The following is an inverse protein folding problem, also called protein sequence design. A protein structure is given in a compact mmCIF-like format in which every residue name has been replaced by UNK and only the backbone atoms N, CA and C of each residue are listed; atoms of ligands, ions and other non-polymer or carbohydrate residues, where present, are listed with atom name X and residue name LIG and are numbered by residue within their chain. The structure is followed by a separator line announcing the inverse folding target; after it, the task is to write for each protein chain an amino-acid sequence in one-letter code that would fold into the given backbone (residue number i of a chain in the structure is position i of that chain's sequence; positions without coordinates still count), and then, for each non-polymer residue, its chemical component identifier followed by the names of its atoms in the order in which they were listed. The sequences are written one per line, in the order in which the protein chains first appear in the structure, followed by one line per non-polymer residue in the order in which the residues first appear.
data_IF_489476688392
#
_entry.id   IF_489476688392
#
_cell.length_a   1.000
_cell.length_b   1.000
_cell.length_c   1.000
_cell.angle_alpha   90.00
_cell.angle_beta   90.00
_cell.angle_gamma   90.00
#
_symmetry.space_group_name_H-M   'P 1'
#
loop_
_entity.id
_entity.type
_entity.pdbx_description
1 polymer ?
#
# COMPACT_ATOMS: atom_id res chain seq x y z
N UNK A 1 5.60 18.09 29.42
CA UNK A 1 4.53 18.60 29.22
C UNK A 1 4.02 17.33 28.34
N UNK A 2 3.03 16.21 28.64
CA UNK A 2 2.96 15.18 27.73
C UNK A 2 2.13 15.53 27.10
N UNK A 3 1.67 15.82 25.73
CA UNK A 3 0.21 15.95 25.35
C UNK A 3 0.54 15.02 23.71
N UNK A 4 -0.02 13.72 24.14
CA UNK A 4 -0.38 12.57 22.79
C UNK A 4 -1.53 12.36 24.09
N UNK A 5 -3.08 13.09 23.98
CA UNK A 5 -4.21 12.67 24.47
C UNK A 5 -5.13 13.01 23.18
N UNK A 6 -5.64 11.34 23.16
CA UNK A 6 -6.35 10.66 21.46
C UNK A 6 -7.16 11.94 20.96
N UNK A 7 -6.78 12.45 19.73
CA UNK A 7 -7.91 13.01 18.84
C UNK A 7 -8.93 12.21 19.01
N UNK A 8 -10.48 13.12 19.18
CA UNK A 8 -11.66 12.90 18.83
C UNK A 8 -11.84 11.54 17.60
N UNK A 9 -12.33 10.61 17.45
CA UNK A 9 -13.15 9.27 16.63
C UNK A 9 -12.88 10.14 15.10
N UNK A 10 -11.94 10.55 14.93
CA UNK A 10 -12.23 11.77 13.61
C UNK A 10 -12.63 10.93 12.09
N UNK A 11 -13.83 11.55 11.67
CA UNK A 11 -14.30 11.59 10.61
C UNK A 11 -14.61 10.41 9.90
N UNK A 12 -15.47 9.92 9.63
CA UNK A 12 -16.12 8.89 8.57
C UNK A 12 -15.77 9.00 7.23
N UNK A 13 -14.34 8.52 7.17
CA UNK A 13 -13.67 8.32 5.64
C UNK A 13 -13.94 8.46 4.62
N UNK A 14 -14.03 9.68 4.19
CA UNK A 14 -13.75 10.11 2.44
C UNK A 14 -13.73 9.38 1.69
N UNK A 15 -14.86 9.53 0.74
CA UNK A 15 -14.40 8.55 -0.22
C UNK A 15 -13.40 9.25 -1.23
N UNK A 16 -12.59 8.48 -2.08
CA UNK A 16 -11.82 9.21 -3.10
C UNK A 16 -11.71 8.75 -3.93
N UNK A 17 -11.94 9.37 -5.16
CA UNK A 17 -11.49 8.82 -6.75
C UNK A 17 -10.30 8.68 -6.43
N UNK A 18 -9.49 7.55 -6.99
CA UNK A 18 -8.01 7.85 -7.36
C UNK A 18 -7.75 8.42 -8.91
N UNK A 19 -7.31 9.21 -9.01
CA UNK A 19 -6.29 9.85 -10.14
C UNK A 19 -6.01 8.68 -11.01
N UNK A 20 -4.85 7.94 -10.96
CA UNK A 20 -4.78 6.36 -11.59
C UNK A 20 -5.47 5.61 -11.13
N UNK A 21 -5.82 4.64 -11.64
CA UNK A 21 -6.66 3.15 -11.29
C UNK A 21 -5.46 2.70 -10.66
N UNK A 22 -6.02 2.40 -9.61
CA UNK A 22 -4.55 1.14 -8.91
C UNK A 22 -5.37 -0.33 -9.43
N UNK A 23 -4.34 -1.11 -9.97
CA UNK A 23 -4.82 -2.36 -10.39
C UNK A 23 -3.94 -3.28 -9.74
N UNK A 24 -4.28 -4.66 -9.59
CA UNK A 24 -3.96 -5.72 -9.25
C UNK A 24 -3.24 -6.79 -9.98
N UNK A 25 -2.21 -7.72 -9.27
CA UNK A 25 -1.70 -8.73 -10.35
C UNK A 25 -2.05 -9.40 -10.51
N UNK A 26 -2.42 -10.04 -11.13
CA UNK A 26 -2.59 -11.66 -11.88
C UNK A 26 -1.32 -12.22 -11.04
N UNK A 27 -1.98 -14.01 -10.42
CA UNK A 27 -1.11 -14.65 -9.49
C UNK A 27 -0.39 -16.06 -10.41
N UNK A 28 0.65 -16.27 -10.08
CA UNK A 28 1.01 -17.61 -10.35
C UNK A 28 1.76 -18.83 -9.21
N UNK A 29 1.35 -19.96 -8.92
CA UNK A 29 0.98 -20.95 -8.57
C UNK A 29 2.35 -22.19 -8.96
N UNK A 30 2.47 -22.01 -9.72
CA UNK A 30 3.43 -23.14 -10.77
C UNK A 30 4.35 -22.50 -11.36
N UNK A 31 5.54 -23.13 -12.07
CA UNK A 31 6.68 -23.17 -12.79
C UNK A 31 6.27 -22.77 -14.26
N UNK A 32 5.37 -23.33 -14.37
CA UNK A 32 4.61 -24.04 -15.62
C UNK A 32 3.70 -22.70 -16.00
N UNK A 33 2.60 -22.07 -15.36
CA UNK A 33 2.17 -20.85 -15.09
C UNK A 33 2.91 -20.01 -15.76
N UNK A 34 4.14 -19.38 -14.71
CA UNK A 34 5.05 -18.58 -15.10
C UNK A 34 5.89 -18.36 -16.45
N UNK A 35 5.97 -19.89 -16.84
CA UNK A 35 6.51 -19.63 -18.57
C UNK A 35 5.40 -19.85 -19.36
N UNK A 36 3.89 -19.74 -19.21
CA UNK A 36 3.02 -19.37 -20.34
C UNK A 36 3.08 -18.26 -19.85
N UNK A 37 3.28 -17.33 -18.73
CA UNK A 37 2.65 -16.09 -18.83
C UNK A 37 3.75 -15.01 -19.67
N UNK A 38 5.08 -15.94 -19.25
CA UNK A 38 6.28 -15.31 -20.49
C UNK A 38 5.80 -15.48 -21.82
N UNK A 39 5.70 -16.75 -22.30
CA UNK A 39 5.01 -17.00 -23.52
C UNK A 39 3.93 -15.73 -23.99
N UNK A 40 2.59 -15.51 -23.28
CA UNK A 40 1.96 -14.66 -23.66
C UNK A 40 2.54 -13.33 -23.63
N UNK A 41 3.27 -12.60 -22.92
CA UNK A 41 4.22 -11.82 -22.71
C UNK A 41 5.43 -11.24 -24.02
N UNK A 42 5.43 -11.90 -24.43
CA UNK A 42 6.49 -12.47 -24.92
C UNK A 42 5.76 -12.25 -26.58
N UNK A 43 4.05 -12.87 -26.56
CA UNK A 43 3.97 -12.68 -27.73
C UNK A 43 2.83 -11.21 -28.21
N UNK A 44 2.54 -10.89 -27.08
CA UNK A 44 2.07 -9.16 -26.80
C UNK A 44 3.23 -8.34 -27.32
N UNK A 45 4.60 -7.85 -26.75
CA UNK A 45 5.94 -7.36 -27.18
C UNK A 45 6.40 -7.61 -28.72
N UNK A 46 5.92 -8.95 -29.48
CA UNK A 46 5.89 -9.14 -30.84
C UNK A 46 5.03 -8.26 -31.69
N UNK A 47 3.64 -8.15 -31.20
CA UNK A 47 2.29 -7.52 -32.08
C UNK A 47 2.64 -6.22 -31.70
N UNK A 48 3.99 -5.33 -31.21
CA UNK A 48 3.86 -3.66 -30.89
C UNK A 48 5.51 -3.52 -31.29
N UNK A 49 6.30 -4.81 -31.79
CA UNK A 49 7.60 -4.41 -32.28
C UNK A 49 9.03 -4.16 -31.26
N UNK A 50 8.23 -4.79 -30.62
CA UNK A 50 9.31 -4.83 -29.34
C UNK A 50 10.14 -6.39 -29.33
N UNK A 51 11.32 -6.10 -29.35
CA UNK A 51 12.14 -7.60 -29.27
C UNK A 51 12.10 -8.01 -27.69
N UNK A 52 11.91 -9.48 -27.83
CA UNK A 52 11.90 -10.16 -26.49
C UNK A 52 13.13 -9.73 -25.56
N UNK A 53 14.34 -9.53 -26.33
CA UNK A 53 15.70 -9.26 -25.72
C UNK A 53 15.84 -8.34 -25.28
N UNK A 54 14.99 -7.40 -25.42
CA UNK A 54 14.77 -6.03 -24.71
C UNK A 54 14.42 -5.66 -23.37
N UNK A 55 14.06 -7.29 -22.68
CA UNK A 55 12.89 -7.07 -21.51
C UNK A 55 13.88 -7.40 -20.00
N UNK A 56 14.22 -6.44 -19.87
CA UNK A 56 14.36 -6.85 -18.00
C UNK A 56 13.54 -7.45 -16.84
N UNK A 57 13.84 -7.69 -16.24
CA UNK A 57 12.76 -7.91 -15.04
C UNK A 57 13.39 -7.94 -13.83
N UNK A 58 12.34 -7.33 -12.77
CA UNK A 58 12.49 -6.42 -11.48
C UNK A 58 11.82 -7.69 -10.89
N UNK A 59 12.99 -8.51 -10.02
CA UNK A 59 11.89 -9.24 -8.71
C UNK A 59 11.56 -8.43 -7.32
N UNK A 60 10.78 -8.14 -6.37
CA UNK A 60 10.44 -7.75 -5.44
C UNK A 60 9.47 -8.59 -4.76
N UNK A 61 10.08 -8.76 -3.16
CA UNK A 61 9.39 -9.58 -2.25
C UNK A 61 7.54 -8.87 -2.19
N UNK A 62 6.77 -10.41 -2.29
CA UNK A 62 5.83 -9.21 -2.66
C UNK A 62 4.90 -9.61 -0.89
N UNK A 63 5.03 -7.82 -0.47
CA UNK A 63 4.77 -7.60 1.42
C UNK A 63 2.92 -7.94 1.05
N UNK A 64 2.76 -8.28 2.25
CA UNK A 64 1.37 -8.82 2.71
C UNK A 64 1.25 -7.46 3.43
N UNK A 65 0.72 -6.44 3.34
CA UNK A 65 -0.31 -5.50 3.82
C UNK A 65 -1.36 -5.00 3.05
N UNK A 66 -1.54 -3.53 3.57
CA UNK A 66 -2.38 -2.17 2.86
C UNK A 66 -1.66 -1.48 1.85
N UNK A 67 -2.05 -1.68 0.81
CA UNK A 67 -1.94 -0.83 -0.63
C UNK A 67 -2.22 0.24 -0.32
N UNK A 68 -1.40 1.78 -0.06
CA UNK A 68 -1.39 2.92 0.08
C UNK A 68 -1.06 3.68 -1.15
N UNK A 69 -1.97 4.70 -1.56
CA UNK A 69 -1.68 6.01 -2.17
C UNK A 69 -1.42 7.44 -1.36
N UNK A 70 -0.06 7.65 -1.70
CA UNK A 70 -0.21 8.73 -1.35
C UNK A 70 0.07 10.23 -2.66
N UNK A 71 -0.03 11.31 -2.26
CA UNK A 71 -0.36 11.99 -3.44
C UNK A 71 0.22 13.37 -2.62
N UNK A 72 1.86 13.44 -3.67
CA UNK A 72 2.30 14.97 -3.40
C UNK A 72 1.89 15.90 -3.83
N UNK A 73 1.92 17.25 -3.79
CA UNK A 73 2.44 18.35 -4.40
C UNK A 73 3.11 19.71 -3.90
N UNK A 74 4.23 19.76 -4.82
CA UNK A 74 5.15 20.51 -4.83
C UNK A 74 6.43 19.90 -3.79
N UNK A 75 5.87 18.45 -3.64
CA UNK A 75 7.04 18.14 -2.57
C UNK A 75 6.13 17.94 -1.18
N UNK A 76 4.98 18.35 -0.95
CA UNK A 76 4.17 18.17 0.63
C UNK A 76 3.39 17.15 -0.23
N UNK A 77 3.26 15.98 1.19
CA UNK A 77 2.14 15.64 1.59
C UNK A 77 0.88 15.64 1.53
N UNK A 78 -0.26 15.59 0.13
CA UNK A 78 -1.31 16.73 0.84
C UNK A 78 -2.63 15.59 0.86
N UNK A 79 -2.39 14.28 1.01
CA UNK A 79 -3.12 12.97 0.90
C UNK A 79 -2.67 11.89 0.47
N UNK A 80 -3.62 11.31 2.02
CA UNK A 80 -3.17 9.65 1.50
C UNK A 80 -4.23 8.63 1.25
N UNK A 81 -4.79 7.86 0.40
CA UNK A 81 -5.50 7.20 0.02
C UNK A 81 -5.78 5.62 -0.30
N UNK A 82 -6.61 4.99 0.69
CA UNK A 82 -6.46 3.82 1.01
C UNK A 82 -6.93 2.96 -1.12
N UNK A 83 -6.37 1.56 -1.15
CA UNK A 83 -6.77 1.00 -2.72
C UNK A 83 -8.57 1.00 -2.83
N UNK A 84 -9.06 0.63 -1.68
CA UNK A 84 -10.46 0.29 -1.83
C UNK A 84 -10.51 -0.55 -3.17
N UNK A 85 -11.78 -0.40 -3.93
CA UNK A 85 -12.02 -1.26 -5.20
C UNK A 85 -10.78 -1.01 -6.41
N UNK A 86 -9.86 -0.42 -6.04
CA UNK A 86 -8.81 0.36 -7.20
C UNK A 86 -9.40 1.50 -8.08
N UNK A 87 -10.58 1.81 -8.19
CA UNK A 87 -11.23 3.03 -8.40
C UNK A 87 -11.58 4.18 -7.44
N UNK A 88 -12.18 3.84 -5.92
CA UNK A 88 -12.75 4.69 -4.73
C UNK A 88 -11.76 4.00 -3.90
N UNK A 89 -11.27 4.67 -2.98
CA UNK A 89 -10.32 4.48 -1.83
C UNK A 89 -10.92 5.59 -0.39
N UNK A 90 -10.21 5.27 0.47
CA UNK A 90 -10.82 6.29 1.55
C UNK A 90 -9.69 7.08 1.52
N UNK A 91 -10.20 8.79 2.06
CA UNK A 91 -8.87 9.44 2.79
C UNK A 91 -8.51 9.10 4.27
N UNK A 92 -7.28 8.16 4.03
CA UNK A 92 -6.88 8.68 5.66
C UNK A 92 -5.56 9.08 5.36
N UNK A 93 -5.26 10.25 5.36
CA UNK A 93 -4.63 11.12 5.18
C UNK A 93 -3.98 11.68 6.97
N UNK A 94 -4.54 11.39 7.61
CA UNK A 94 -4.73 11.42 9.06
C UNK A 94 -3.93 10.44 9.64
N UNK A 95 -4.22 9.73 9.53
CA UNK A 95 -3.61 8.12 9.94
C UNK A 95 -2.01 7.92 9.01
N UNK A 96 -2.24 8.56 7.65
CA UNK A 96 -0.69 8.13 7.03
C UNK A 96 0.32 9.31 7.74
N UNK A 97 -0.09 10.14 7.74
CA UNK A 97 0.72 11.12 8.52
C UNK A 97 1.45 11.02 10.03
N UNK A 98 0.71 9.25 10.79
CA UNK A 98 1.35 9.24 12.02
C UNK A 98 2.63 8.14 11.81
N UNK A 99 2.48 7.27 10.39
CA UNK A 99 3.80 6.66 9.89
C UNK A 99 4.86 7.40 9.48
N UNK A 100 6.03 6.77 10.33
CA UNK A 100 7.16 7.83 10.66
C UNK A 100 8.54 7.12 9.49
N UNK A 101 8.14 6.66 8.89
CA UNK A 101 9.07 6.58 7.43
C UNK A 101 8.08 6.84 6.31
N UNK A 102 6.78 7.67 6.46
CA UNK A 102 6.27 8.44 4.82
C UNK A 102 6.48 10.11 5.34
N UNK A 103 7.61 10.40 4.68
CA UNK A 103 7.87 11.71 4.61
C UNK A 103 6.63 12.45 4.66
N UNK A 104 6.71 13.58 5.34
CA UNK A 104 5.26 14.90 5.17
C UNK A 104 6.35 15.83 3.59
N UNK A 105 7.25 15.87 3.78
CA UNK A 105 7.87 16.71 2.64
C UNK A 105 9.43 15.99 1.87
N UNK A 106 9.17 15.55 0.70
CA UNK A 106 10.35 15.20 0.15
C UNK A 106 11.46 16.09 -0.13
N UNK A 107 12.62 15.35 -0.76
CA UNK A 107 13.82 16.07 -1.25
C UNK A 107 13.58 17.27 -1.75
N UNK A 108 12.72 16.81 -2.97
CA UNK A 108 12.53 17.69 -4.25
C UNK A 108 10.95 18.39 -4.21
N UNK A 109 11.20 19.57 -4.63
CA UNK A 109 8.97 20.23 -4.66
C UNK A 109 8.75 19.44 -6.45
N UNK A 110 8.41 18.52 -6.27
CA UNK A 110 7.72 17.50 -7.16
C UNK A 110 6.29 17.50 -6.89
N UNK A 111 5.60 17.34 -7.85
CA UNK A 111 3.82 16.82 -7.83
C UNK A 111 3.96 15.05 -8.41
N UNK A 112 3.91 14.04 -7.53
CA UNK A 112 4.11 12.87 -7.61
C UNK A 112 2.91 12.08 -6.95
N UNK A 113 2.21 11.17 -7.21
CA UNK A 113 1.32 10.13 -7.00
C UNK A 113 2.34 8.79 -6.42
N UNK A 114 2.73 8.33 -5.46
CA UNK A 114 3.49 7.33 -4.92
C UNK A 114 2.68 6.04 -4.68
N UNK A 115 2.61 4.65 -4.91
CA UNK A 115 1.81 3.57 -4.24
C UNK A 115 3.00 2.61 -3.78
N UNK A 116 2.39 2.19 -2.19
CA UNK A 116 3.40 1.48 -1.77
C UNK A 116 2.52 0.58 -0.95
N UNK A 117 2.95 -0.10 0.27
CA UNK A 117 2.28 -1.21 1.02
C UNK A 117 2.95 -0.72 2.38
N UNK A 118 1.32 -0.94 3.27
CA UNK A 118 1.81 -0.19 4.75
C UNK A 118 1.55 -2.10 5.20
N UNK A 119 2.85 -2.59 6.12
CA UNK A 119 2.49 -3.78 6.48
C UNK A 119 3.17 -3.46 8.23
N UNK A 120 2.65 -4.51 9.18
CA UNK A 120 2.96 -4.27 10.37
C UNK A 120 3.74 -5.56 11.07
N UNK A 121 4.86 -5.05 11.56
CA UNK A 121 6.03 -6.53 11.74
C UNK A 121 5.43 -7.51 12.77
N UNK A 122 5.76 -8.57 12.58
CA UNK A 122 5.31 -10.11 13.50
C UNK A 122 5.40 -9.42 14.59
N UNK A 123 6.07 -9.27 15.22
CA UNK A 123 7.45 -8.48 16.58
C UNK A 123 5.90 -7.31 17.25
N UNK A 124 5.53 -6.44 16.04
CA UNK A 124 4.26 -5.46 16.69
C UNK A 124 2.74 -6.04 16.90
N UNK A 125 2.58 -6.66 15.69
CA UNK A 125 0.79 -7.81 16.03
C UNK A 125 1.68 -8.13 17.44
N UNK A 126 2.37 -9.22 17.74
CA UNK A 126 2.46 -9.51 19.03
C UNK A 126 2.41 -9.10 20.44
N UNK A 127 3.08 -7.84 20.32
CA UNK A 127 3.05 -6.38 21.57
C UNK A 127 1.52 -5.94 21.32
N UNK A 128 0.76 -5.44 20.16
CA UNK A 128 -0.43 -5.06 20.25
C UNK A 128 -1.17 -6.61 20.93
N UNK A 129 -1.45 -7.26 20.22
CA UNK A 129 -1.99 -8.34 20.93
C UNK A 129 -1.99 -8.91 22.45
N UNK A 130 -0.89 -8.84 22.39
CA UNK A 130 -0.61 -8.76 23.93
C UNK A 130 -1.58 -7.79 25.06
N UNK A 131 -1.46 -6.22 24.77
CA UNK A 131 -2.19 -5.29 24.89
C UNK A 131 -3.61 -5.43 25.31
N UNK A 132 -3.76 -5.60 23.89
CA UNK A 132 -5.63 -6.29 23.91
C UNK A 132 -5.81 -7.15 24.49
N UNK A 133 -4.98 -8.38 24.93
CA UNK A 133 -5.60 -9.37 25.47
C UNK A 133 -5.29 -8.97 26.67
N UNK A 134 -4.68 -7.28 27.52
CA UNK A 134 -4.67 -7.49 28.88
C UNK A 134 -6.10 -6.36 29.27
N UNK A 135 -6.68 -5.75 28.27
CA UNK A 135 -7.54 -5.35 27.73
C UNK A 135 -8.83 -5.85 27.69
N UNK A 136 -8.70 -7.21 27.01
CA UNK A 136 -9.59 -8.01 27.04
C UNK A 136 -10.81 -7.77 26.07
N UNK A 137 -9.71 -7.79 25.14
CA UNK A 137 -10.25 -6.74 23.54
C UNK A 137 -9.52 -8.17 23.03
N UNK A 138 -10.45 -8.33 21.52
CA UNK A 138 -10.63 -9.49 20.76
C UNK A 138 -9.25 -9.52 20.29
N UNK A 139 -8.32 -10.10 20.14
CA UNK A 139 -6.85 -10.37 19.08
C UNK A 139 -7.56 -10.11 17.55
N UNK A 140 -5.86 -9.86 16.97
CA UNK A 140 -5.69 -9.21 15.58
C UNK A 140 -4.98 -11.11 15.01
N UNK A 141 -5.56 -11.49 13.82
CA UNK A 141 -5.42 -12.45 13.40
C UNK A 141 -4.01 -12.82 12.75
N UNK A 142 -3.79 -11.47 11.79
CA UNK A 142 -2.51 -11.32 11.02
C UNK A 142 -2.13 -10.07 10.73
N UNK A 143 -0.95 -9.65 10.69
CA UNK A 143 -0.35 -8.00 10.44
C UNK A 143 -1.20 -7.39 9.61
N UNK A 144 -2.06 -7.89 8.39
CA UNK A 144 -2.66 -6.96 7.58
C UNK A 144 -4.11 -6.55 8.43
N UNK A 145 -4.70 -7.21 9.17
CA UNK A 145 -5.95 -7.00 9.63
C UNK A 145 -5.62 -6.14 11.02
N UNK A 146 -4.58 -6.29 11.57
CA UNK A 146 -3.69 -4.99 12.82
C UNK A 146 -3.39 -3.93 12.51
N UNK A 147 -2.77 -3.79 10.59
CA UNK A 147 -2.33 -2.39 10.03
C UNK A 147 -3.90 -2.13 9.08
N UNK A 148 -5.28 -2.80 9.57
CA UNK A 148 -6.42 -2.11 8.82
C UNK A 148 -7.22 -1.81 9.84
N UNK A 149 -7.18 -2.26 10.99
CA UNK A 149 -7.97 -1.36 12.03
C UNK A 149 -7.67 -0.72 12.98
#
# INVERSE_FOLDING_TARGET
MAEKVGGEASEAFTKVRHIVPQWSFDNVFSAQELIDWKDKLQRRLKEIDLRPSAVTYVAEHKIDGLKLVLIYQNGVLIRAVTRGNGIIGEDVTHTAKTIKDIPLTLVYPVDLICVGEVWLAKKELERINKERETAGEPLFANPRNAAAG
#
